data_IF_512260043796
#
_entry.id   IF_512260043796
#
_cell.length_a   1.000
_cell.length_b   1.000
_cell.length_c   1.000
_cell.angle_alpha   90.00
_cell.angle_beta   90.00
_cell.angle_gamma   90.00
#
_symmetry.space_group_name_H-M   'P 1'
#
loop_
_entity.id
_entity.type
_entity.pdbx_description
1 polymer ?
#
# COMPACT_ATOMS: atom_id res chain seq x y z
N UNK A 1 -32.32 -31.08 28.13
CA UNK A 1 -31.05 -31.33 27.88
C UNK A 1 -30.59 -29.94 26.77
N UNK A 2 -30.93 -28.69 26.69
CA UNK A 2 -30.44 -28.20 25.55
C UNK A 2 -28.87 -28.18 25.31
N UNK A 3 -28.64 -28.64 23.79
CA UNK A 3 -27.49 -28.53 23.30
C UNK A 3 -27.28 -27.21 22.40
N UNK A 4 -26.73 -25.97 22.75
CA UNK A 4 -26.02 -25.37 23.12
C UNK A 4 -24.73 -25.54 21.12
N UNK A 5 -25.61 -24.99 20.37
CA UNK A 5 -24.82 -25.06 19.01
C UNK A 5 -23.52 -24.20 19.43
N UNK A 6 -22.53 -24.56 19.11
CA UNK A 6 -21.13 -23.89 19.17
C UNK A 6 -21.09 -23.20 17.92
N UNK A 7 -20.84 -21.75 17.63
CA UNK A 7 -20.69 -21.05 16.05
C UNK A 7 -19.20 -22.13 15.65
N UNK A 8 -19.14 -22.64 14.23
CA UNK A 8 -18.36 -22.78 13.02
C UNK A 8 -17.32 -21.42 13.51
N UNK A 9 -16.44 -21.98 13.98
CA UNK A 9 -15.52 -20.90 13.41
C UNK A 9 -14.86 -20.93 11.86
N UNK A 10 -15.05 -19.18 11.41
CA UNK A 10 -15.00 -19.32 10.42
C UNK A 10 -13.48 -19.87 9.68
N UNK A 11 -13.58 -20.64 8.72
CA UNK A 11 -12.40 -21.56 7.81
C UNK A 11 -12.00 -20.54 7.34
N UNK A 12 -10.50 -19.69 8.13
CA UNK A 12 -9.56 -19.24 7.50
C UNK A 12 -8.57 -19.04 6.50
N UNK A 13 -8.65 -20.35 6.37
CA UNK A 13 -8.10 -20.96 5.35
C UNK A 13 -8.46 -20.59 3.75
N UNK A 14 -10.20 -20.21 3.82
CA UNK A 14 -10.98 -19.89 2.51
C UNK A 14 -10.70 -18.51 1.76
N UNK A 15 -10.22 -18.36 0.81
CA UNK A 15 -9.97 -17.13 0.19
C UNK A 15 -11.59 -16.48 -0.25
N UNK A 16 -11.10 -15.26 0.31
CA UNK A 16 -12.70 -14.38 0.98
C UNK A 16 -11.55 -13.06 0.68
N UNK A 17 -12.88 -12.51 -0.20
CA UNK A 17 -12.79 -10.74 -0.43
C UNK A 17 -11.74 -10.22 0.62
N UNK A 18 -11.05 -8.83 0.33
CA UNK A 18 -10.20 -8.32 1.08
C UNK A 18 -10.46 -6.72 0.57
N UNK A 19 -11.10 -5.33 1.59
CA UNK A 19 -10.76 -4.39 1.54
C UNK A 19 -9.65 -3.60 1.84
N UNK A 20 -8.89 -2.85 0.96
CA UNK A 20 -7.92 -1.96 1.73
C UNK A 20 -8.75 -0.92 2.13
N UNK A 21 -8.54 -0.74 3.99
CA UNK A 21 -9.11 0.03 4.20
C UNK A 21 -8.46 1.41 3.78
N UNK A 22 -9.17 2.70 4.16
CA UNK A 22 -9.10 3.71 3.54
C UNK A 22 -8.02 4.77 4.68
N UNK A 23 -7.15 5.38 4.64
CA UNK A 23 -6.21 6.05 5.64
C UNK A 23 -7.30 7.15 6.51
N UNK A 24 -7.64 7.23 7.51
CA UNK A 24 -8.20 8.71 8.23
C UNK A 24 -7.24 10.07 7.51
N UNK A 25 -8.40 10.22 8.02
CA UNK A 25 -7.91 12.26 7.37
C UNK A 25 -6.60 12.28 8.82
N UNK A 26 -7.17 11.84 9.44
CA UNK A 26 -6.06 12.38 11.24
C UNK A 26 -4.48 11.82 10.63
N UNK A 27 -4.45 10.81 9.97
CA UNK A 27 -2.90 10.07 9.47
C UNK A 27 -2.94 10.82 8.54
N UNK A 28 -3.20 11.16 7.55
CA UNK A 28 -2.70 12.24 6.63
C UNK A 28 -2.53 13.38 6.74
N UNK A 29 -3.31 14.13 7.79
CA UNK A 29 -2.60 15.51 8.29
C UNK A 29 -1.66 15.63 8.93
N UNK A 30 -0.53 14.36 9.71
CA UNK A 30 0.12 14.35 10.47
C UNK A 30 1.06 14.17 9.78
N UNK A 31 0.81 13.12 8.84
CA UNK A 31 2.24 12.99 7.37
C UNK A 31 2.28 13.90 6.96
N UNK A 32 1.38 15.11 6.31
CA UNK A 32 1.88 16.21 6.20
C UNK A 32 2.94 17.06 7.02
N UNK A 33 2.08 16.96 8.22
CA UNK A 33 2.85 17.90 9.31
C UNK A 33 4.39 17.54 9.75
N UNK A 34 4.33 15.89 9.43
CA UNK A 34 5.93 16.00 9.76
C UNK A 34 6.61 15.82 8.52
N UNK A 35 6.16 15.88 7.14
CA UNK A 35 7.09 16.23 6.24
C UNK A 35 7.35 18.11 5.90
N UNK A 36 6.66 18.32 6.75
CA UNK A 36 6.71 19.73 6.85
C UNK A 36 8.06 20.41 7.94
N UNK A 37 8.04 19.23 9.25
CA UNK A 37 8.71 19.15 10.15
C UNK A 37 10.15 18.87 9.88
N UNK A 38 10.66 18.25 8.63
CA UNK A 38 11.36 18.00 8.35
C UNK A 38 12.64 18.66 8.61
N UNK A 39 13.35 18.07 9.40
CA UNK A 39 15.35 18.57 9.29
C UNK A 39 16.05 18.44 8.62
N UNK A 40 16.54 19.29 7.72
CA UNK A 40 17.29 18.79 6.23
C UNK A 40 18.74 18.60 6.37
N UNK A 41 19.30 17.83 5.56
CA UNK A 41 20.83 17.66 6.00
C UNK A 41 21.76 19.06 5.54
N UNK A 42 22.78 19.10 5.28
CA UNK A 42 23.55 20.26 4.58
C UNK A 42 23.78 19.92 3.06
N UNK A 43 23.66 20.98 2.43
CA UNK A 43 23.76 20.46 0.77
C UNK A 43 25.08 20.40 0.36
N UNK A 44 24.63 19.40 -0.84
CA UNK A 44 25.63 18.45 -1.13
C UNK A 44 26.80 19.72 -1.97
N UNK A 45 28.30 19.62 -1.95
CA UNK A 45 29.32 20.38 -2.54
C UNK A 45 29.74 20.63 -3.61
N UNK A 46 28.77 19.51 -4.95
CA UNK A 46 29.01 19.60 -5.76
C UNK A 46 28.09 19.85 -6.94
N UNK A 47 28.03 20.04 -7.89
CA UNK A 47 27.22 20.32 -8.88
C UNK A 47 26.15 19.13 -9.29
N UNK A 48 26.39 18.34 -9.43
CA UNK A 48 25.83 16.64 -10.15
C UNK A 48 25.52 15.98 -9.02
N UNK A 49 25.02 14.45 -9.22
CA UNK A 49 25.20 13.34 -8.44
C UNK A 49 26.04 12.59 -7.94
N UNK A 50 27.28 13.20 -7.94
CA UNK A 50 28.25 12.11 -7.24
C UNK A 50 28.16 11.64 -5.52
N UNK A 51 27.48 12.78 -5.06
CA UNK A 51 27.18 12.50 -3.56
C UNK A 51 26.09 12.23 -3.27
N UNK A 52 25.16 11.78 -4.48
CA UNK A 52 23.97 11.33 -4.33
C UNK A 52 22.74 12.21 -4.84
N UNK A 53 21.54 11.94 -4.51
CA UNK A 53 20.78 13.05 -4.76
C UNK A 53 20.74 14.62 -4.57
N UNK A 54 20.45 15.62 -5.17
CA UNK A 54 20.70 16.79 -4.59
C UNK A 54 19.66 17.16 -3.91
N UNK A 55 19.85 17.91 -2.79
CA UNK A 55 18.92 18.19 -1.61
C UNK A 55 17.45 19.19 -1.88
N UNK A 56 17.94 20.34 -2.92
CA UNK A 56 17.00 20.94 -4.18
C UNK A 56 16.09 20.51 -4.62
N UNK A 57 16.30 18.82 -4.71
CA UNK A 57 15.50 18.05 -5.35
C UNK A 57 14.32 17.07 -4.52
N UNK A 58 15.49 16.40 -3.64
CA UNK A 58 14.35 15.69 -2.87
C UNK A 58 13.62 17.16 -1.50
N UNK A 59 13.79 18.30 -1.74
CA UNK A 59 12.79 19.58 -1.05
C UNK A 59 11.71 19.32 -1.93
N UNK A 60 12.27 19.44 -3.13
CA UNK A 60 11.09 19.79 -4.20
C UNK A 60 10.26 19.11 -4.04
N UNK A 61 10.22 17.12 -3.86
CA UNK A 61 9.78 16.73 -3.45
C UNK A 61 8.78 16.43 -2.54
N UNK A 62 9.28 16.33 -1.58
CA UNK A 62 9.22 16.48 -0.22
C UNK A 62 7.81 17.78 -0.27
N UNK A 63 8.00 18.94 -0.97
CA UNK A 63 7.27 20.06 -0.58
C UNK A 63 5.60 19.96 -1.76
N UNK A 64 6.24 18.89 -3.03
CA UNK A 64 4.54 18.76 -3.67
C UNK A 64 4.27 17.54 -2.70
N UNK A 65 4.60 16.27 -2.06
CA UNK A 65 4.32 15.60 -1.22
C UNK A 65 3.12 15.96 0.07
N UNK A 66 3.70 17.48 0.41
CA UNK A 66 3.20 17.57 1.54
C UNK A 66 1.82 18.84 1.34
N UNK A 67 1.73 19.14 -0.34
CA UNK A 67 0.75 20.24 -0.09
C UNK A 67 0.05 19.32 -1.32
N UNK A 68 0.43 19.07 -2.75
CA UNK A 68 -0.24 18.90 -3.85
C UNK A 68 -0.65 17.82 -4.07
N UNK A 69 0.15 16.52 -3.35
CA UNK A 69 0.15 15.00 -4.17
C UNK A 69 -1.50 14.66 -2.96
N UNK A 70 -2.02 13.66 -3.74
CA UNK A 70 -3.52 13.47 -3.30
C UNK A 70 -3.42 11.67 -3.37
N UNK A 71 -3.34 11.62 -2.07
CA UNK A 71 -2.99 10.24 -1.58
C UNK A 71 -4.88 9.20 -1.85
N UNK A 72 -5.84 10.23 -2.09
CA UNK A 72 -6.77 9.49 -2.29
C UNK A 72 -7.30 8.30 -3.37
N UNK A 73 -6.63 9.72 -4.85
CA UNK A 73 -6.45 9.05 -6.23
C UNK A 73 -5.58 7.30 -5.93
N UNK A 74 -4.26 7.68 -5.22
CA UNK A 74 -3.64 6.14 -5.20
C UNK A 74 -5.05 5.29 -4.42
N UNK A 75 -5.58 5.06 -3.56
CA UNK A 75 -6.47 4.29 -2.77
C UNK A 75 -7.48 4.15 -3.26
N UNK A 76 -8.41 4.64 -4.63
CA UNK A 76 -9.04 4.81 -5.07
C UNK A 76 -8.65 3.86 -6.40
N UNK A 77 -7.99 3.55 -6.95
CA UNK A 77 -7.04 3.19 -7.76
C UNK A 77 -6.50 1.49 -7.38
N UNK A 78 -6.30 1.64 -6.17
CA UNK A 78 -5.77 0.53 -5.16
C UNK A 78 -6.89 -0.70 -5.04
N UNK A 79 -8.62 0.38 -4.27
CA UNK A 79 -9.42 -0.89 -4.18
C UNK A 79 -10.26 -1.07 -5.57
N UNK A 80 -9.78 -0.25 -6.48
CA UNK A 80 -10.43 -0.61 -8.39
C UNK A 80 -9.66 -2.20 -8.42
N UNK A 81 -9.17 -2.54 -7.70
CA UNK A 81 -8.28 -4.28 -7.86
C UNK A 81 -9.00 -5.17 -6.94
N UNK A 82 -9.22 -6.63 -7.39
CA UNK A 82 -9.60 -7.37 -7.02
C UNK A 82 -8.54 -7.90 -5.73
N UNK A 83 -8.65 -7.65 -4.70
CA UNK A 83 -8.34 -8.04 -3.46
C UNK A 83 -8.50 -9.19 -2.39
N UNK A 84 -7.45 -10.05 -2.54
CA UNK A 84 -8.15 -11.17 -1.68
C UNK A 84 -7.56 -11.39 -0.26
N UNK A 85 -7.80 -12.01 0.56
CA UNK A 85 -7.59 -12.79 1.92
C UNK A 85 -7.39 -14.25 2.09
N UNK A 86 -6.05 -15.43 2.16
CA UNK A 86 -6.34 -16.22 2.66
C UNK A 86 -5.59 -16.67 3.56
N UNK A 87 -5.76 -17.51 4.47
CA UNK A 87 -4.68 -18.17 5.50
C UNK A 87 -3.52 -19.18 5.08
N UNK A 88 -2.20 -19.33 5.00
CA UNK A 88 -1.05 -20.30 4.54
C UNK A 88 -0.58 -20.45 5.94
N UNK A 89 -0.28 -21.60 6.43
CA UNK A 89 0.44 -21.89 7.78
C UNK A 89 0.45 -20.58 8.64
N UNK A 90 -0.83 -20.61 8.80
CA UNK A 90 -1.20 -19.80 10.17
C UNK A 90 -0.92 -18.46 9.97
N UNK A 91 -1.09 -17.64 8.46
CA UNK A 91 -0.38 -16.48 8.39
C UNK A 91 -1.08 -16.11 7.69
N UNK A 92 -1.97 -14.93 7.43
CA UNK A 92 -2.80 -14.18 6.45
C UNK A 92 -2.06 -13.08 5.65
N UNK A 93 -2.54 -14.23 4.37
CA UNK A 93 -1.75 -13.84 3.41
C UNK A 93 -3.03 -12.78 2.26
N UNK A 94 -2.29 -11.66 1.84
CA UNK A 94 -2.85 -10.57 1.58
C UNK A 94 -2.78 -10.76 -0.32
N UNK A 95 -3.33 -10.63 -1.32
CA UNK A 95 -3.25 -10.95 -2.73
C UNK A 95 -3.82 -10.58 -3.67
N UNK A 96 -3.74 -9.54 -4.97
CA UNK A 96 -4.53 -9.48 -6.06
C UNK A 96 -4.69 -10.32 -7.01
N UNK A 97 -5.83 -10.51 -7.15
CA UNK A 97 -5.91 -11.84 -8.71
C UNK A 97 -6.82 -11.08 -9.60
N UNK A 98 -6.27 -10.83 -10.62
CA UNK A 98 -7.00 -10.27 -12.08
C UNK A 98 -7.03 -11.47 -12.82
N UNK A 99 -8.03 -11.58 -13.20
CA UNK A 99 -7.96 -12.52 -14.57
C UNK A 99 -8.18 -11.69 -15.77
N UNK A 100 -7.18 -13.07 -16.47
CA UNK A 100 -6.82 -11.91 -17.98
C UNK A 100 -8.03 -11.89 -19.03
N UNK A 101 -8.17 -10.99 -19.70
CA UNK A 101 -9.42 -11.55 -20.69
C UNK A 101 -8.88 -11.67 -21.84
N UNK A 102 -8.29 -12.88 -22.24
CA UNK A 102 -7.72 -12.99 -23.54
C UNK A 102 -8.26 -15.00 -22.50
N UNK A 103 -8.83 -15.39 -23.65
CA UNK A 103 -9.00 -17.14 -23.35
C UNK A 103 -7.70 -17.77 -22.87
N UNK A 104 -7.60 -19.11 -22.88
CA UNK A 104 -6.61 -20.01 -22.01
C UNK A 104 -5.30 -19.41 -21.66
N UNK A 105 -5.47 -17.80 -20.98
CA UNK A 105 -4.25 -17.55 -20.65
C UNK A 105 -3.31 -17.83 -19.34
N UNK A 106 -2.32 -18.16 -19.35
CA UNK A 106 -1.65 -18.68 -18.67
C UNK A 106 -1.52 -17.86 -17.29
N UNK A 107 -0.96 -17.96 -15.97
CA UNK A 107 -0.34 -17.02 -14.98
C UNK A 107 1.13 -16.94 -14.89
N UNK A 108 1.19 -15.99 -15.40
CA UNK A 108 2.69 -15.07 -15.65
C UNK A 108 3.55 -15.43 -14.27
N UNK A 109 4.66 -16.06 -14.09
CA UNK A 109 5.66 -15.48 -13.11
C UNK A 109 6.76 -14.84 -13.46
N UNK A 110 6.96 -13.86 -12.87
CA UNK A 110 8.06 -13.21 -12.38
C UNK A 110 9.04 -13.73 -11.84
N UNK A 111 10.45 -14.01 -12.57
CA UNK A 111 11.90 -14.12 -12.12
C UNK A 111 12.70 -13.15 -12.05
N UNK A 112 12.76 -13.01 -10.30
CA UNK A 112 13.56 -11.61 -9.86
C UNK A 112 14.82 -12.13 -10.21
#
# INVERSE_FOLDING_TARGET
MSTVAQPKGSDTTTIRPFNVKNVPEAELTELRRRINATIWPEQETVTDQSQGVQLATIQKLARYWGTEYDWRKCEAKLNDLPHFMTEIDGLDIHFIHVHSQHENAQIGRAHV
#
